data_IF_862436419156
#
_entry.id   IF_862436419156
#
_cell.length_a   1.000
_cell.length_b   1.000
_cell.length_c   1.000
_cell.angle_alpha   90.00
_cell.angle_beta   90.00
_cell.angle_gamma   90.00
#
_symmetry.space_group_name_H-M   'P 1'
#
loop_
_entity.id
_entity.type
_entity.pdbx_description
1 polymer ?
#
# COMPACT_ATOMS: atom_id res chain seq x y z
N UNK A 1 -18.61 -11.51 -4.10
CA UNK A 1 -18.49 -10.73 -4.22
C UNK A 1 -17.99 -9.93 -5.61
N UNK A 2 -18.28 -8.94 -5.74
CA UNK A 2 -17.63 -8.57 -6.89
C UNK A 2 -16.16 -7.42 -6.83
N UNK A 3 -15.36 -7.66 -7.05
CA UNK A 3 -14.42 -6.82 -7.07
C UNK A 3 -15.00 -5.19 -7.45
N UNK A 4 -14.76 -4.34 -6.99
CA UNK A 4 -15.30 -3.33 -7.41
C UNK A 4 -14.21 -1.69 -7.59
N UNK A 5 -14.08 -0.95 -8.26
CA UNK A 5 -13.07 0.30 -8.46
C UNK A 5 -14.03 1.07 -9.31
N UNK A 6 -13.46 2.19 -8.83
CA UNK A 6 -13.88 3.63 -9.17
C UNK A 6 -14.41 3.82 -10.92
N UNK A 7 -15.69 3.81 -11.01
CA UNK A 7 -16.27 4.21 -12.75
C UNK A 7 -15.50 4.62 -14.04
N UNK A 8 -14.92 5.66 -13.15
CA UNK A 8 -13.77 6.22 -14.24
C UNK A 8 -12.34 5.56 -14.62
N UNK A 9 -12.34 4.75 -14.31
CA UNK A 9 -11.29 3.44 -14.42
C UNK A 9 -11.49 2.21 -15.43
N UNK A 10 -12.78 2.52 -15.95
CA UNK A 10 -12.85 1.01 -16.58
C UNK A 10 -12.45 0.46 -17.60
N UNK A 11 -11.42 1.40 -18.71
CA UNK A 11 -11.09 1.21 -19.92
C UNK A 11 -9.45 0.51 -19.01
N UNK A 12 -8.86 1.29 -18.15
CA UNK A 12 -7.62 0.67 -17.37
C UNK A 12 -7.68 -0.42 -16.75
N UNK A 13 -8.88 -0.68 -16.05
CA UNK A 13 -9.24 -2.48 -15.70
C UNK A 13 -9.61 -3.03 -16.42
N UNK A 14 -10.68 -2.77 -17.66
CA UNK A 14 -10.54 -3.94 -18.80
C UNK A 14 -8.98 -4.14 -19.82
N UNK A 15 -8.51 -3.19 -20.05
CA UNK A 15 -6.69 -3.44 -20.26
C UNK A 15 -5.92 -4.35 -19.45
N UNK A 16 -5.85 -3.87 -18.30
CA UNK A 16 -5.39 -4.53 -17.17
C UNK A 16 -6.33 -6.33 -17.35
N UNK A 17 -7.20 -6.42 -17.32
CA UNK A 17 -7.72 -7.69 -17.33
C UNK A 17 -7.23 -8.61 -18.49
N UNK A 18 -7.08 -7.24 -19.93
CA UNK A 18 -6.87 -8.16 -21.21
C UNK A 18 -5.60 -8.82 -20.84
N UNK A 19 -4.12 -7.87 -20.55
CA UNK A 19 -2.57 -7.95 -20.12
C UNK A 19 -3.12 -9.54 -19.25
N UNK A 20 -3.54 -9.45 -17.91
CA UNK A 20 -3.44 -10.45 -16.91
C UNK A 20 -3.95 -11.86 -17.79
N UNK A 21 -4.63 -11.55 -18.75
CA UNK A 21 -5.09 -13.29 -19.20
C UNK A 21 -4.38 -13.76 -20.67
N UNK A 22 -3.71 -12.37 -20.98
CA UNK A 22 -2.81 -12.89 -22.17
C UNK A 22 -0.99 -13.73 -21.45
N UNK A 23 -0.93 -13.26 -19.90
CA UNK A 23 0.26 -13.51 -19.55
C UNK A 23 -0.16 -14.85 -18.52
N UNK A 24 -1.01 -15.28 -18.03
CA UNK A 24 -1.35 -16.52 -17.45
C UNK A 24 -2.49 -17.23 -18.19
N UNK A 25 -2.02 -17.44 -19.46
CA UNK A 25 -3.10 -18.29 -20.56
C UNK A 25 -2.92 -19.66 -19.69
N UNK A 26 -3.92 -20.51 -19.81
CA UNK A 26 -3.96 -21.85 -18.70
C UNK A 26 -3.34 -22.02 -18.11
N UNK A 27 -3.70 -21.03 -16.91
CA UNK A 27 -2.96 -21.64 -15.55
C UNK A 27 -3.95 -22.89 -14.65
N UNK A 28 -3.36 -23.53 -14.16
CA UNK A 28 -3.91 -24.96 -13.07
C UNK A 28 -4.71 -24.42 -12.28
N UNK A 29 -3.64 -23.08 -11.70
CA UNK A 29 -4.16 -22.16 -10.33
C UNK A 29 -3.17 -20.97 -10.28
N UNK A 30 -4.52 -20.46 -9.59
CA UNK A 30 -3.88 -18.87 -8.95
C UNK A 30 -3.82 -18.42 -7.92
N UNK A 31 -2.64 -18.45 -7.25
CA UNK A 31 -2.28 -17.62 -6.13
C UNK A 31 -2.20 -16.24 -5.83
N UNK A 32 -3.40 -15.89 -5.17
CA UNK A 32 -3.57 -14.33 -5.34
C UNK A 32 -3.22 -14.00 -4.07
N UNK A 33 -2.28 -12.59 -3.94
CA UNK A 33 -1.75 -12.40 -2.66
C UNK A 33 -2.73 -11.04 -2.40
N UNK A 34 -3.12 -10.46 -1.22
CA UNK A 34 -3.97 -9.31 -1.47
C UNK A 34 -4.53 -8.78 0.53
N UNK A 35 -4.38 -7.58 0.30
CA UNK A 35 -4.57 -7.07 1.98
C UNK A 35 -6.00 -6.79 2.06
N UNK A 36 -6.98 -7.10 0.94
CA UNK A 36 -8.37 -7.63 1.59
C UNK A 36 -8.82 -8.48 1.01
N UNK A 37 -10.17 -9.20 1.66
CA UNK A 37 -10.79 -10.86 0.70
C UNK A 37 -11.50 -10.63 0.12
N UNK A 38 -10.97 -10.87 -1.27
CA UNK A 38 -11.73 -10.78 -2.42
C UNK A 38 -12.78 -12.09 -2.60
N UNK A 39 -14.16 -12.04 -3.10
CA UNK A 39 -14.98 -13.38 -3.01
C UNK A 39 -14.78 -13.07 -4.46
N UNK A 40 -14.14 -15.02 -4.58
CA UNK A 40 -14.16 -15.27 -5.97
C UNK A 40 -15.12 -16.53 -6.26
N UNK A 41 -15.85 -16.47 -7.80
CA UNK A 41 -16.08 -17.97 -7.88
C UNK A 41 -15.47 -18.71 -8.53
N UNK A 42 -14.19 -18.42 -8.99
CA UNK A 42 -13.65 -18.98 -9.88
C UNK A 42 -12.87 -20.06 -8.51
N UNK A 43 -12.69 -21.63 -9.09
CA UNK A 43 -12.63 -22.69 -8.25
C UNK A 43 -10.82 -23.17 -7.90
N UNK A 44 -10.20 -22.18 -9.04
CA UNK A 44 -8.53 -22.46 -9.18
C UNK A 44 -8.11 -21.06 -8.45
N UNK A 45 -8.53 -20.24 -7.86
CA UNK A 45 -8.14 -18.91 -7.31
C UNK A 45 -8.49 -18.72 -5.80
N UNK A 46 -6.72 -18.77 -5.15
CA UNK A 46 -6.76 -18.91 -3.70
C UNK A 46 -6.03 -17.93 -3.19
N UNK A 47 -6.67 -17.04 -2.37
CA UNK A 47 -6.50 -15.66 -1.66
C UNK A 47 -5.85 -16.07 -0.92
N UNK A 48 -4.65 -15.18 -0.72
CA UNK A 48 -3.61 -15.30 0.47
C UNK A 48 -3.32 -13.71 1.17
N UNK A 49 -2.61 -13.49 2.43
CA UNK A 49 -2.55 -12.45 2.61
C UNK A 49 -0.91 -11.80 1.84
N UNK A 50 -0.97 -10.61 2.10
CA UNK A 50 0.56 -9.93 0.70
C UNK A 50 1.95 -11.23 1.60
N UNK A 51 2.54 -10.85 0.39
CA UNK A 51 4.03 -11.70 0.80
C UNK A 51 4.81 -10.70 1.63
N UNK A 52 5.53 -10.44 2.82
CA UNK A 52 5.77 -9.71 3.25
C UNK A 52 7.11 -10.54 3.82
N UNK A 53 8.64 -8.61 3.88
CA UNK A 53 9.70 -9.33 4.06
C UNK A 53 10.00 -9.61 5.59
N UNK A 54 10.44 -10.87 5.51
CA UNK A 54 11.15 -10.89 7.14
C UNK A 54 11.22 -9.74 8.29
N UNK A 55 11.78 -8.67 8.03
CA UNK A 55 12.43 -7.50 8.66
C UNK A 55 10.92 -7.21 8.49
N UNK A 56 9.65 -6.86 7.96
CA UNK A 56 8.25 -6.58 8.59
C UNK A 56 7.99 -6.80 8.90
N UNK A 57 7.80 -8.49 9.00
CA UNK A 57 6.98 -9.40 9.88
C UNK A 57 7.57 -9.88 11.51
N UNK A 58 9.18 -9.64 11.46
CA UNK A 58 9.72 -9.32 13.04
C UNK A 58 9.27 -7.97 13.82
N UNK A 59 8.95 -6.68 13.15
CA UNK A 59 9.04 -5.26 13.30
C UNK A 59 7.97 -5.21 14.72
N UNK A 60 8.67 -4.25 15.60
CA UNK A 60 7.44 -4.16 16.85
C UNK A 60 7.35 -2.44 16.16
N UNK A 61 5.50 -2.17 15.66
CA UNK A 61 5.33 -0.83 15.57
C UNK A 61 5.37 -0.36 16.71
N UNK A 62 6.18 0.95 16.78
CA UNK A 62 5.89 2.17 17.56
C UNK A 62 4.94 3.86 16.74
N UNK A 63 4.91 4.36 17.55
CA UNK A 63 3.73 5.84 17.30
C UNK A 63 4.66 7.11 17.71
N UNK A 64 5.67 7.08 16.35
CA UNK A 64 6.54 8.30 16.50
C UNK A 64 5.51 9.59 15.88
N UNK A 65 5.86 10.85 15.89
CA UNK A 65 5.21 11.78 15.29
C UNK A 65 5.41 12.71 13.90
N UNK A 66 6.10 12.04 12.65
CA UNK A 66 6.74 11.98 11.82
C UNK A 66 5.97 11.01 10.67
N UNK A 67 5.32 11.49 9.74
CA UNK A 67 4.64 10.88 8.70
C UNK A 67 5.82 10.78 7.40
N UNK A 68 5.57 9.56 7.37
CA UNK A 68 6.64 8.97 6.01
C UNK A 68 6.16 8.75 4.59
N UNK A 69 6.67 9.83 3.68
CA UNK A 69 6.33 10.09 2.90
C UNK A 69 7.69 9.63 1.52
N UNK A 70 7.00 8.45 0.73
CA UNK A 70 7.53 8.08 -0.56
C UNK A 70 6.67 8.42 -1.77
N UNK A 71 7.55 8.88 -2.85
CA UNK A 71 7.20 8.93 -3.98
C UNK A 71 8.09 8.37 -5.17
N UNK A 72 7.67 7.96 -5.94
CA UNK A 72 8.18 7.07 -7.49
C UNK A 72 8.70 8.28 -8.15
N UNK A 73 8.49 8.82 -8.10
CA UNK A 73 9.25 10.37 -8.69
C UNK A 73 9.31 11.39 -7.98
N UNK A 74 10.24 12.18 -8.25
CA UNK A 74 10.49 13.63 -7.23
C UNK A 74 8.95 14.77 -7.91
N UNK A 75 8.79 14.88 -6.88
CA UNK A 75 7.64 16.26 -6.71
C UNK A 75 7.62 17.36 -6.15
N UNK A 76 8.17 18.43 -7.09
CA UNK A 76 8.43 19.68 -6.10
C UNK A 76 6.89 20.29 -5.28
N UNK A 77 6.17 20.42 -6.20
CA UNK A 77 4.70 20.62 -6.26
C UNK A 77 4.29 20.01 -5.11
N UNK A 78 4.44 18.83 -4.59
CA UNK A 78 4.08 18.09 -3.39
C UNK A 78 5.00 18.66 -1.98
N UNK A 79 6.21 18.44 -2.29
CA UNK A 79 7.36 19.57 -1.52
C UNK A 79 6.79 20.99 -0.49
N UNK A 80 6.47 21.40 -1.15
CA UNK A 80 5.59 22.57 -1.00
C UNK A 80 4.71 23.04 -1.06
N UNK A 81 3.77 21.82 -1.14
CA UNK A 81 2.54 21.47 -0.37
C UNK A 81 2.49 21.21 1.10
N UNK A 82 3.83 19.99 1.25
CA UNK A 82 3.77 19.58 2.35
C UNK A 82 4.21 20.72 3.56
N UNK A 83 5.03 21.72 2.83
CA UNK A 83 6.02 22.75 3.71
C UNK A 83 4.65 23.43 4.42
N UNK A 84 3.46 23.82 3.81
CA UNK A 84 2.45 24.57 4.55
C UNK A 84 1.58 24.17 5.42
N UNK A 85 2.00 22.53 5.91
CA UNK A 85 1.21 21.78 7.14
C UNK A 85 2.09 21.38 8.28
N UNK A 86 1.31 21.80 8.96
CA UNK A 86 1.77 21.61 11.06
C UNK A 86 2.04 20.39 11.20
N UNK A 87 3.10 19.46 10.39
CA UNK A 87 3.11 18.24 10.47
C UNK A 87 4.65 17.95 9.96
N UNK A 88 5.66 17.10 10.87
CA UNK A 88 6.68 16.16 10.15
C UNK A 88 6.63 15.60 9.34
N UNK A 89 7.26 15.78 8.35
CA UNK A 89 7.87 14.61 7.23
C UNK A 89 9.14 14.71 6.61
N UNK A 90 9.00 12.57 6.47
CA UNK A 90 10.51 11.71 6.45
C UNK A 90 9.86 11.65 4.96
N UNK A 91 10.70 12.28 3.97
CA UNK A 91 10.21 12.29 2.49
C UNK A 91 11.63 11.45 1.58
N UNK A 92 11.02 10.38 1.04
CA UNK A 92 11.51 9.63 0.07
C UNK A 92 11.31 9.62 -1.25
N UNK A 93 12.23 9.33 -2.45
CA UNK A 93 11.87 9.50 -3.77
C UNK A 93 12.14 11.06 -4.36
N UNK A 94 12.68 11.78 -3.46
CA UNK A 94 12.68 13.37 -4.14
C UNK A 94 14.39 13.27 -4.60
N UNK A 95 15.19 12.67 -4.84
CA UNK A 95 16.62 12.45 -5.10
C UNK A 95 17.18 13.67 -4.68
N UNK A 96 17.14 14.01 -3.32
CA UNK A 96 17.40 14.89 -2.15
C UNK A 96 17.79 14.63 -0.84
N UNK A 97 18.66 15.39 -0.19
CA UNK A 97 18.96 15.17 1.22
C UNK A 97 18.88 16.06 1.50
N UNK A 98 18.83 16.11 3.37
CA UNK A 98 18.90 17.43 4.32
C UNK A 98 17.53 17.86 4.45
N UNK A 99 17.17 18.11 5.60
CA UNK A 99 16.13 19.27 5.85
C UNK A 99 15.85 20.82 5.33
N UNK A 100 14.66 20.75 4.87
CA UNK A 100 14.14 22.04 4.56
C UNK A 100 12.44 22.52 5.56
N UNK A 101 12.54 23.06 5.91
CA UNK A 101 11.40 23.30 7.56
C UNK A 101 11.15 22.09 7.94
N UNK A 102 9.98 21.61 8.22
CA UNK A 102 9.13 20.58 8.39
C UNK A 102 9.22 19.16 7.59
N UNK A 103 10.48 19.00 6.49
CA UNK A 103 10.36 18.34 5.73
C UNK A 103 11.92 17.56 6.26
N UNK A 104 12.33 16.49 6.22
CA UNK A 104 13.13 15.74 5.83
C UNK A 104 13.68 14.69 5.09
N UNK A 105 14.06 15.06 4.09
CA UNK A 105 14.54 14.48 2.64
C UNK A 105 15.74 12.88 2.79
N UNK A 106 15.30 11.76 2.74
CA UNK A 106 15.97 10.94 2.84
C UNK A 106 16.49 10.44 1.36
N UNK A 107 17.50 9.78 1.18
CA UNK A 107 17.98 8.52 0.04
C UNK A 107 17.44 7.28 0.76
N UNK A 108 17.16 6.64 -0.54
CA UNK A 108 16.76 5.10 -0.04
C UNK A 108 17.77 4.54 0.63
N UNK A 109 17.35 3.89 1.69
CA UNK A 109 18.05 2.64 2.29
C UNK A 109 16.92 2.08 2.83
N UNK A 110 17.50 0.91 2.67
CA UNK A 110 16.33 -0.17 3.45
C UNK A 110 16.27 -0.16 4.46
N UNK A 111 16.85 -0.13 5.80
CA UNK A 111 17.15 -0.59 6.74
C UNK A 111 16.35 0.98 7.78
N UNK A 112 16.76 2.19 6.95
CA UNK A 112 16.47 3.48 7.28
C UNK A 112 15.35 3.45 7.30
N UNK A 113 14.56 3.26 5.55
CA UNK A 113 12.90 3.36 5.72
C UNK A 113 12.15 2.82 6.35
N UNK A 114 12.52 1.38 6.82
CA UNK A 114 11.71 0.42 6.76
C UNK A 114 11.68 0.79 8.65
N UNK A 115 12.98 1.13 9.54
CA UNK A 115 12.63 1.94 10.80
C UNK A 115 11.58 3.45 10.95
N UNK A 116 12.08 4.07 9.55
CA UNK A 116 11.39 5.38 9.61
C UNK A 116 9.60 4.96 9.29
N UNK A 117 9.42 3.76 8.48
CA UNK A 117 7.88 3.73 8.60
C UNK A 117 7.67 2.68 9.84
N UNK A 118 8.26 1.51 10.42
CA UNK A 118 7.85 1.50 11.43
C UNK A 118 7.69 2.36 12.85
N UNK A 119 8.50 3.63 12.56
CA UNK A 119 7.91 4.41 13.94
C UNK A 119 7.65 6.02 13.29
N UNK A 120 6.72 5.59 11.99
CA UNK A 120 5.38 6.67 11.61
C UNK A 120 4.21 6.60 12.20
N UNK A 121 3.70 8.12 12.38
CA UNK A 121 2.40 7.97 12.75
C UNK A 121 1.32 7.20 11.22
N UNK A 122 1.86 7.83 10.30
CA UNK A 122 0.70 7.98 9.15
C UNK A 122 1.98 7.80 7.59
N UNK A 123 1.37 7.44 6.76
CA UNK A 123 2.15 7.28 5.29
C UNK A 123 1.36 7.83 4.53
N UNK A 124 2.05 9.30 3.60
CA UNK A 124 1.38 9.55 2.33
C UNK A 124 2.60 9.01 0.79
N UNK A 125 1.57 8.13 -0.08
CA UNK A 125 2.25 7.67 -0.44
C UNK A 125 1.96 6.80 -2.04
N UNK A 126 2.86 7.00 -3.29
CA UNK A 126 2.21 6.58 -3.90
C UNK A 126 1.49 4.67 -3.89
N UNK A 127 0.53 4.37 -4.25
CA UNK A 127 -0.29 3.12 -4.05
C UNK A 127 0.41 1.65 -4.58
N UNK A 128 1.50 1.68 -4.42
CA UNK A 128 2.21 0.17 -4.75
C UNK A 128 1.85 -0.48 -3.78
N UNK A 129 1.47 -1.93 -4.17
CA UNK A 129 1.70 -2.83 -3.16
C UNK A 129 2.27 -3.20 -2.01
N UNK A 130 3.12 -3.40 -2.17
CA UNK A 130 4.40 -3.79 -1.53
C UNK A 130 4.13 -3.05 -0.26
N UNK A 131 4.68 -1.33 -0.30
CA UNK A 131 4.56 -0.75 0.74
C UNK A 131 3.40 -0.42 1.05
N UNK A 132 1.79 -0.24 0.74
CA UNK A 132 0.57 -0.40 1.08
C UNK A 132 0.48 -1.58 2.10
N UNK A 133 0.86 -3.20 1.63
CA UNK A 133 0.73 -4.07 2.51
C UNK A 133 1.59 -4.00 3.78
N UNK A 134 3.20 -3.59 3.43
CA UNK A 134 3.79 -3.37 4.90
C UNK A 134 3.39 -2.49 5.76
N UNK A 135 3.30 -1.06 5.43
CA UNK A 135 2.15 -0.03 6.09
C UNK A 135 0.59 -0.77 6.69
N UNK A 136 -0.07 -1.02 6.27
CA UNK A 136 -1.55 -1.95 7.13
C UNK A 136 -0.93 -2.87 7.68
N UNK A 137 0.13 -3.63 7.63
CA UNK A 137 0.65 -4.69 8.11
C UNK A 137 1.27 -4.46 9.59
N UNK A 138 2.17 -3.11 9.76
CA UNK A 138 2.34 -1.99 10.82
C UNK A 138 1.43 -1.40 11.31
N UNK A 139 0.32 -0.98 10.85
CA UNK A 139 -0.98 -0.66 11.40
C UNK A 139 -0.63 0.95 11.21
N UNK A 140 -0.26 1.48 10.00
CA UNK A 140 0.40 2.94 9.95
C UNK A 140 -1.24 3.30 8.81
N UNK A 141 -1.84 4.74 9.76
CA UNK A 141 -2.50 4.47 8.28
C UNK A 141 -2.42 5.51 6.74
N UNK A 142 -2.85 5.11 5.97
CA UNK A 142 -2.67 5.04 4.72
C UNK A 142 -2.84 6.16 4.05
N UNK A 143 -2.04 7.34 3.44
CA UNK A 143 -2.57 8.20 2.27
C UNK A 143 -2.19 7.91 0.99
N UNK A 144 -3.08 7.64 -0.05
CA UNK A 144 -2.94 7.14 -0.80
C UNK A 144 -3.00 7.99 -1.76
N UNK A 145 -2.27 7.87 -3.09
CA UNK A 145 -2.23 9.24 -4.09
C UNK A 145 -1.09 8.11 -5.43
N UNK A 146 -2.47 7.67 -5.96
CA UNK A 146 -1.58 7.01 -6.99
C UNK A 146 -1.38 7.63 -8.16
N UNK A 147 0.11 7.11 -8.69
CA UNK A 147 0.41 7.07 -9.97
C UNK A 147 -0.68 7.38 -11.14
N UNK A 148 -0.87 8.49 -12.12
CA UNK A 148 -2.07 8.49 -13.50
C UNK A 148 -1.78 7.11 -13.91
N UNK A 149 -2.69 6.39 -14.46
CA UNK A 149 -2.97 5.44 -15.80
C UNK A 149 -2.52 4.09 -15.28
N UNK A 150 -1.73 4.15 -14.10
CA UNK A 150 -1.55 2.72 -12.90
C UNK A 150 -2.57 2.25 -12.72
N UNK A 151 -3.66 1.72 -13.38
CA UNK A 151 -4.91 0.78 -12.51
C UNK A 151 -4.51 -0.10 -11.01
N UNK A 152 -3.20 -0.84 -11.17
CA UNK A 152 -3.20 -1.44 -9.90
C UNK A 152 -2.62 -0.67 -8.96
N UNK A 153 -2.03 0.81 -8.80
CA UNK A 153 -2.48 1.66 -8.08
C UNK A 153 -3.62 1.98 -6.97
N UNK A 154 -4.18 2.59 -8.56
CA UNK A 154 -5.68 3.16 -8.24
C UNK A 154 -6.33 1.74 -7.30
N UNK A 155 -6.57 0.52 -7.87
CA UNK A 155 -6.98 -0.18 -7.30
C UNK A 155 -6.57 -0.73 -5.97
N UNK A 156 -5.46 -0.21 -5.62
CA UNK A 156 -4.75 -0.25 -4.11
C UNK A 156 -5.72 0.79 -2.87
N UNK A 157 -5.27 2.19 -3.61
CA UNK A 157 -5.79 3.05 -3.27
C UNK A 157 -7.41 3.29 -2.79
N UNK A 158 -8.32 2.54 -4.21
CA UNK A 158 -9.25 2.35 -3.78
C UNK A 158 -9.89 1.13 -2.35
N UNK A 159 -9.30 0.18 -2.27
CA UNK A 159 -9.17 -0.38 -1.11
C UNK A 159 -8.49 -0.04 0.64
N UNK A 160 -7.91 0.51 0.40
CA UNK A 160 -6.98 1.59 1.23
C UNK A 160 -8.57 2.02 1.85
N UNK A 161 -9.25 2.97 1.39
CA UNK A 161 -9.86 4.11 1.38
C UNK A 161 -11.40 3.30 1.80
N UNK A 162 -11.63 2.21 0.56
CA UNK A 162 -13.06 1.54 1.31
C UNK A 162 -12.94 0.50 2.51
N UNK A 163 -11.53 0.14 2.98
CA UNK A 163 -11.57 -0.19 4.15
C UNK A 163 -11.05 0.35 5.55
N UNK A 164 -11.53 1.20 5.08
CA UNK A 164 -10.98 2.74 5.93
C UNK A 164 -9.82 2.53 6.59
N UNK A 165 -8.72 2.32 6.26
CA UNK A 165 -7.15 2.24 6.06
C UNK A 165 -6.37 3.01 6.25
N UNK A 166 -7.59 3.84 5.61
CA UNK A 166 -6.71 5.70 5.04
C UNK A 166 -7.95 6.36 4.24
N UNK A 167 -7.06 7.29 3.13
CA UNK A 167 -8.12 7.57 2.34
C UNK A 167 -7.41 8.01 0.96
N UNK A 168 -7.94 8.17 0.05
CA UNK A 168 -7.64 7.85 -1.31
C UNK A 168 -8.34 9.35 -1.99
N UNK A 169 -6.96 9.59 -2.70
CA UNK A 169 -7.19 10.94 -3.56
C UNK A 169 -7.07 11.15 -4.69
N UNK A 170 -7.21 11.14 -6.04
CA UNK A 170 -5.93 11.29 -7.30
C UNK A 170 -5.05 12.58 -8.03
N UNK A 171 -5.68 13.63 -6.68
CA UNK A 171 -4.94 14.58 -6.63
C UNK A 171 -4.47 15.20 -4.92
N UNK A 172 -3.05 15.47 -4.77
CA UNK A 172 -3.57 16.22 -3.40
C UNK A 172 -3.42 17.86 -3.59
N UNK A 173 -4.13 18.50 -2.16
CA UNK A 173 -4.02 19.34 -1.74
C UNK A 173 -4.05 19.89 -0.14
N UNK A 174 -3.41 20.75 -0.15
CA UNK A 174 -3.05 20.84 1.61
C UNK A 174 -4.77 20.24 2.39
N UNK A 175 -5.86 20.75 2.15
CA UNK A 175 -7.04 20.35 3.39
C UNK A 175 -7.27 18.61 3.28
N UNK A 176 -7.26 18.43 1.78
CA UNK A 176 -7.08 16.69 2.02
C UNK A 176 -6.14 16.28 2.94
N UNK A 177 -4.55 16.51 2.86
CA UNK A 177 -3.72 15.42 4.07
C UNK A 177 -3.94 16.28 5.24
N UNK A 178 -4.55 17.80 5.58
CA UNK A 178 -4.96 17.95 7.28
C UNK A 178 -6.07 16.95 7.75
N UNK A 179 -7.07 16.91 6.63
CA UNK A 179 -8.67 15.96 6.31
C UNK A 179 -7.81 14.37 7.19
N UNK A 180 -7.08 13.81 6.01
CA UNK A 180 -6.44 12.64 6.44
C UNK A 180 -5.49 12.58 7.66
N UNK A 181 -4.95 13.89 8.25
CA UNK A 181 -4.16 13.75 9.85
C UNK A 181 -5.31 13.60 10.32
N UNK A 182 -6.31 14.31 10.35
CA UNK A 182 -6.96 15.09 11.34
C UNK A 182 -8.23 13.50 11.46
N UNK A 183 -8.13 12.02 10.64
CA UNK A 183 -8.98 11.28 11.03
C UNK A 183 -7.86 10.08 11.36
N UNK A 184 -6.57 10.36 11.68
CA UNK A 184 -5.49 9.18 11.87
C UNK A 184 -6.25 8.16 12.79
N UNK A 185 -7.44 8.86 14.22
CA UNK A 185 -7.72 7.92 14.86
C UNK A 185 -8.29 7.05 14.66
N UNK A 186 -9.79 7.30 13.42
CA UNK A 186 -10.58 6.48 13.18
C UNK A 186 -9.90 5.18 12.06
N UNK A 187 -8.83 5.39 11.64
CA UNK A 187 -8.14 4.39 10.65
C UNK A 187 -7.45 3.60 11.50
N UNK A 188 -6.38 4.27 12.83
CA UNK A 188 -6.14 3.09 13.50
C UNK A 188 -7.06 2.16 14.24
N UNK A 189 -8.42 2.58 14.52
CA UNK A 189 -9.58 1.74 15.16
C UNK A 189 -9.78 0.51 13.91
N UNK A 190 -9.64 1.51 12.63
CA UNK A 190 -9.95 -0.10 11.68
C UNK A 190 -8.85 -0.81 11.57
N UNK A 191 -7.46 -0.40 11.39
CA UNK A 191 -6.40 -1.13 10.96
C UNK A 191 -5.98 -2.33 12.37
N UNK A 192 -6.43 -1.78 13.77
CA UNK A 192 -6.33 -3.29 14.89
C UNK A 192 -7.10 -4.06 14.61
N UNK A 193 -7.84 -4.18 13.37
CA UNK A 193 -9.09 -4.92 13.00
C UNK A 193 -8.29 -6.49 12.23
N UNK A 194 -7.04 -5.12 11.16
CA UNK A 194 -6.38 -5.99 10.22
C UNK A 194 -5.82 -7.42 10.18
N UNK A 195 -6.01 -8.26 9.71
CA UNK A 195 -5.45 -9.85 10.25
C UNK A 195 -4.10 -9.34 9.56
N UNK A 196 -3.23 -9.54 10.62
CA UNK A 196 -1.59 -9.33 10.83
C UNK A 196 -1.06 -11.12 10.52
N UNK A 197 -0.78 -11.87 9.25
CA UNK A 197 -0.93 -13.11 8.73
C UNK A 197 0.85 -13.00 8.31
N UNK A 198 1.61 -13.99 8.36
CA UNK A 198 2.85 -14.14 8.11
C UNK A 198 2.65 -14.98 6.85
N UNK A 199 3.85 -15.67 5.85
CA UNK A 199 3.82 -15.69 4.52
C UNK A 199 3.76 -17.20 5.07
N UNK A 200 3.03 -17.98 5.91
CA UNK A 200 2.87 -19.53 5.81
C UNK A 200 1.99 -20.11 5.51
N UNK A 201 0.40 -19.47 5.34
CA UNK A 201 -0.76 -20.12 4.65
C UNK A 201 -0.18 -20.10 3.11
N UNK A 202 0.78 -19.59 2.51
CA UNK A 202 0.70 -19.31 0.98
C UNK A 202 2.11 -20.31 0.89
N UNK A 203 2.99 -20.37 1.84
CA UNK A 203 3.77 -21.20 1.41
C UNK A 203 3.63 -22.94 1.42
N UNK A 204 2.53 -23.19 2.70
CA UNK A 204 2.20 -24.63 2.74
C UNK A 204 1.13 -24.65 1.69
N UNK A 205 0.11 -24.21 0.90
CA UNK A 205 -0.47 -24.44 0.25
C UNK A 205 0.50 -24.61 -1.27
N UNK A 206 1.23 -23.28 -1.34
CA UNK A 206 1.97 -24.22 -2.56
C UNK A 206 3.30 -25.02 -2.74
N UNK A 207 3.57 -25.68 -1.48
CA UNK A 207 4.16 -26.81 -1.02
C UNK A 207 3.13 -27.86 -1.15
N UNK A 208 2.24 -28.21 -0.87
CA UNK A 208 1.15 -29.01 -0.87
C UNK A 208 0.37 -29.49 -2.52
N UNK A 209 0.38 -27.96 -2.90
CA UNK A 209 -0.19 -27.86 -4.20
C UNK A 209 0.78 -28.28 -5.65
N UNK A 210 2.39 -28.21 -5.56
CA UNK A 210 3.44 -28.43 -6.36
C UNK A 210 3.48 -30.47 -6.09
N UNK A 211 3.24 -31.02 -4.27
CA UNK A 211 3.71 -32.69 -4.28
C UNK A 211 2.49 -32.70 -4.85
N UNK A 212 1.37 -32.26 -5.19
CA UNK A 212 0.03 -33.37 -5.97
C UNK A 212 0.31 -33.32 -7.08
N UNK A 213 0.74 -31.93 -7.77
CA UNK A 213 0.99 -32.31 -9.37
C UNK A 213 2.30 -32.34 -10.01
N UNK A 214 3.08 -31.88 -9.72
CA UNK A 214 4.84 -31.63 -9.64
C UNK A 214 5.70 -33.07 -9.59
N UNK A 215 5.42 -34.24 -8.90
CA UNK A 215 5.65 -34.90 -8.17
C UNK A 215 5.25 -36.52 -9.02
#
# INVERSE_FOLDING_TARGET
GEISYPRKYRKEAAAARIVSRLMTPRANAYFITSFFTPRSKNKRAFFFPPILRKEVLESVPSEGDAVVVYVTSPSLELADLLKQIRQRFVCYGFNREGRDGNLWFKKPNQTGFLKDLRESKAVVANSGFSLTSEALYLGKPYLAWPVRHQFEQVFNAYYVDKMGYGAYWDDLNKERVESFLFNLVAYRNNLAKYPRKDNSALFGKLDEWIEKHVA
#
